data_IF_375115367997
#
_entry.id   IF_375115367997
#
_cell.length_a   1.000
_cell.length_b   1.000
_cell.length_c   1.000
_cell.angle_alpha   90.00
_cell.angle_beta   90.00
_cell.angle_gamma   90.00
#
_symmetry.space_group_name_H-M   'P 1'
#
loop_
_entity.id
_entity.type
_entity.pdbx_description
1 polymer ?
#
# COMPACT_ATOMS: atom_id res chain seq x y z
N UNK A 1 -5.06 23.41 -15.99
CA UNK A 1 -5.46 22.55 -15.67
C UNK A 1 -6.14 21.99 -14.51
N UNK A 2 -6.81 21.34 -14.88
CA UNK A 2 -7.33 20.59 -13.76
C UNK A 2 -6.70 19.48 -12.94
N UNK A 3 -6.08 18.79 -13.67
CA UNK A 3 -5.17 18.30 -12.95
C UNK A 3 -4.33 18.45 -11.76
N UNK A 4 -3.80 19.96 -11.42
CA UNK A 4 -3.39 20.27 -10.65
C UNK A 4 -3.51 20.19 -9.57
N UNK A 5 -5.30 20.98 -9.32
CA UNK A 5 -5.57 21.57 -8.35
C UNK A 5 -6.11 20.17 -7.83
N UNK A 6 -6.45 19.07 -8.81
CA UNK A 6 -6.47 17.67 -8.10
C UNK A 6 -5.79 16.98 -7.12
N UNK A 7 -4.38 17.55 -7.46
CA UNK A 7 -3.09 16.79 -7.02
C UNK A 7 -2.71 17.43 -5.00
N UNK A 8 -3.20 18.94 -5.51
CA UNK A 8 -3.11 19.07 -4.09
C UNK A 8 -4.07 19.19 -3.03
N UNK A 9 -5.20 18.77 -4.17
CA UNK A 9 -6.47 18.40 -2.66
C UNK A 9 -6.41 17.00 -2.96
N UNK A 10 -5.32 16.33 -2.78
CA UNK A 10 -5.13 14.67 -2.67
C UNK A 10 -3.93 15.03 -1.58
N UNK A 11 -3.97 16.21 -1.19
CA UNK A 11 -2.98 15.98 0.38
C UNK A 11 -1.61 15.82 -0.23
N UNK A 12 -1.00 15.95 -1.26
CA UNK A 12 0.08 15.47 -1.88
C UNK A 12 0.92 16.14 -1.92
N UNK A 13 0.37 17.87 -1.51
CA UNK A 13 1.17 18.82 -0.58
C UNK A 13 2.19 18.53 0.50
N UNK A 14 3.00 17.73 0.99
CA UNK A 14 4.03 16.73 1.43
C UNK A 14 2.83 16.06 2.78
N UNK A 15 1.86 15.69 2.67
CA UNK A 15 1.42 15.42 3.53
C UNK A 15 1.44 13.55 3.30
N UNK A 16 2.58 13.66 3.81
CA UNK A 16 3.01 12.29 3.61
C UNK A 16 2.27 10.79 4.59
N UNK A 17 1.59 11.59 5.90
CA UNK A 17 1.16 10.96 6.92
C UNK A 17 -0.04 10.57 6.18
N UNK A 18 -0.77 10.90 5.09
CA UNK A 18 -1.95 10.71 4.44
C UNK A 18 -2.25 9.68 3.68
N UNK A 19 -0.43 8.61 3.71
CA UNK A 19 -0.72 7.47 2.82
C UNK A 19 -1.48 6.50 3.65
N UNK A 20 -1.12 6.61 5.14
CA UNK A 20 -2.04 5.78 6.03
C UNK A 20 -3.00 6.33 7.01
N UNK A 21 -4.50 5.87 6.80
CA UNK A 21 -5.13 6.64 8.12
C UNK A 21 -5.11 5.59 9.37
N UNK A 22 -3.69 5.98 10.06
CA UNK A 22 -3.46 5.39 11.27
C UNK A 22 -4.83 4.89 12.38
N UNK A 23 -5.80 6.32 12.55
CA UNK A 23 -6.78 5.82 13.36
C UNK A 23 -7.84 4.35 12.75
N UNK A 24 -7.52 4.01 11.45
CA UNK A 24 -7.95 3.19 10.53
C UNK A 24 -7.41 1.77 10.81
N UNK A 25 -5.83 1.77 11.11
CA UNK A 25 -5.47 1.09 11.42
C UNK A 25 -4.98 0.06 12.41
N UNK A 26 -5.41 1.29 13.85
CA UNK A 26 -5.01 0.84 15.16
C UNK A 26 -6.81 0.31 15.37
N UNK A 27 -7.75 0.81 14.38
CA UNK A 27 -9.05 -0.02 14.67
C UNK A 27 -9.10 -1.51 13.83
N UNK A 28 -8.34 -1.66 12.81
CA UNK A 28 -8.04 -3.03 12.75
C UNK A 28 -7.68 -3.69 12.99
N UNK A 29 -6.36 -3.37 13.71
CA UNK A 29 -5.43 -3.95 14.21
C UNK A 29 -6.51 -5.09 15.71
N UNK A 30 -6.74 -3.59 16.55
CA UNK A 30 -7.81 -3.95 17.51
C UNK A 30 -9.38 -4.79 17.45
N UNK A 31 -9.77 -5.12 16.12
CA UNK A 31 -10.55 -5.51 16.09
C UNK A 31 -9.72 -7.11 15.66
N UNK A 32 -8.95 -7.16 14.63
CA UNK A 32 -8.62 -8.28 14.40
C UNK A 32 -7.78 -9.17 15.94
N UNK A 33 -6.57 -8.33 16.49
CA UNK A 33 -6.52 -8.84 17.25
C UNK A 33 -5.36 -9.89 16.84
N UNK A 34 -4.97 -10.74 17.51
CA UNK A 34 -3.60 -11.80 16.76
C UNK A 34 -3.41 -12.30 15.43
N UNK A 35 -4.77 -11.69 15.06
CA UNK A 35 -4.80 -12.42 13.41
C UNK A 35 -4.33 -11.00 12.45
N UNK A 36 -4.14 -10.03 13.54
CA UNK A 36 -3.97 -8.51 12.72
C UNK A 36 -2.35 -8.62 11.38
N UNK A 37 -1.28 -9.45 12.47
CA UNK A 37 0.24 -9.44 11.94
C UNK A 37 -0.05 -10.64 10.46
N UNK A 38 -1.27 -11.36 10.60
CA UNK A 38 -1.50 -12.27 9.65
C UNK A 38 -2.03 -11.96 8.58
N UNK A 39 -2.84 -10.63 8.24
CA UNK A 39 -3.55 -10.20 7.46
C UNK A 39 -2.70 -9.25 6.76
N UNK A 40 -1.60 -8.47 7.72
CA UNK A 40 -0.74 -7.76 7.08
C UNK A 40 0.55 -8.31 6.02
N UNK A 41 0.91 -9.47 6.61
CA UNK A 41 1.51 -10.47 5.86
C UNK A 41 1.00 -10.99 4.60
N UNK A 42 0.03 -11.09 4.68
CA UNK A 42 -0.89 -11.42 3.41
C UNK A 42 -0.98 -10.46 2.70
N UNK A 43 -1.07 -8.93 3.28
CA UNK A 43 -1.24 -7.58 2.46
C UNK A 43 0.15 -7.53 1.67
N UNK A 44 0.74 -7.76 2.39
CA UNK A 44 2.55 -7.54 1.72
C UNK A 44 2.45 -8.76 0.57
N UNK A 45 2.52 -9.63 0.94
CA UNK A 45 3.01 -10.80 0.02
C UNK A 45 1.84 -10.79 -1.37
N UNK A 46 0.58 -10.71 -0.71
CA UNK A 46 -0.21 -10.24 -1.94
C UNK A 46 0.03 -9.09 -2.93
N UNK A 47 0.05 -8.04 -2.31
CA UNK A 47 0.23 -6.62 -2.83
C UNK A 47 1.61 -6.67 -3.82
N UNK A 48 2.43 -7.18 -3.39
CA UNK A 48 3.53 -7.77 -4.71
C UNK A 48 3.19 -8.16 -5.72
N UNK A 49 2.36 -9.54 -5.81
CA UNK A 49 1.93 -10.27 -6.48
C UNK A 49 0.94 -9.61 -7.66
N UNK A 50 0.04 -8.92 -6.51
CA UNK A 50 -1.00 -8.17 -7.33
C UNK A 50 -0.37 -7.37 -8.38
N UNK A 51 0.42 -6.29 -7.88
CA UNK A 51 1.38 -5.08 -8.60
C UNK A 51 2.11 -5.55 -9.79
N UNK A 52 2.68 -6.60 -9.32
CA UNK A 52 3.51 -6.84 -10.54
C UNK A 52 2.20 -8.21 -11.61
N UNK A 53 1.38 -8.32 -11.48
CA UNK A 53 0.36 -9.01 -12.51
C UNK A 53 0.10 -7.77 -13.26
N UNK A 54 -0.53 -6.63 -12.54
CA UNK A 54 -0.78 -5.95 -13.24
C UNK A 54 0.14 -4.88 -14.22
N UNK A 55 1.57 -4.99 -13.75
CA UNK A 55 2.35 -4.36 -14.59
C UNK A 55 2.59 -5.12 -15.95
N UNK A 56 2.20 -6.50 -15.33
CA UNK A 56 2.50 -7.59 -16.68
C UNK A 56 1.61 -7.75 -17.74
N UNK A 57 0.01 -7.12 -17.58
CA UNK A 57 -0.97 -6.66 -18.41
C UNK A 57 -1.15 -5.93 -18.83
N UNK A 58 -0.11 -4.75 -18.23
CA UNK A 58 0.11 -3.34 -18.60
C UNK A 58 0.72 -3.93 -20.21
N UNK A 59 2.01 -4.64 -19.73
CA UNK A 59 2.91 -4.64 -20.96
C UNK A 59 2.22 -5.56 -22.13
N UNK A 60 1.52 -6.57 -21.61
CA UNK A 60 0.76 -7.40 -22.41
C UNK A 60 -0.12 -6.56 -23.00
N UNK A 61 -0.70 -5.71 -22.89
CA UNK A 61 -2.12 -5.12 -23.49
C UNK A 61 -2.90 -5.98 -23.46
N UNK A 62 -3.00 -6.31 -22.17
CA UNK A 62 -4.06 -7.59 -22.06
C UNK A 62 -4.79 -6.75 -20.80
N UNK A 63 -6.07 -5.93 -21.43
CA UNK A 63 -7.11 -5.46 -20.33
C UNK A 63 -7.67 -5.95 -19.30
N UNK A 64 -8.70 -7.44 -19.63
CA UNK A 64 -9.05 -8.12 -18.99
C UNK A 64 -8.13 -8.41 -17.39
N UNK A 65 -7.03 -8.86 -17.98
CA UNK A 65 -6.33 -9.20 -16.80
C UNK A 65 -5.80 -8.03 -15.28
N UNK A 66 -5.82 -6.80 -16.05
CA UNK A 66 -5.71 -5.56 -14.67
C UNK A 66 -7.23 -6.06 -13.93
N UNK A 67 -8.31 -6.24 -13.90
CA UNK A 67 -9.58 -6.26 -13.25
C UNK A 67 -9.13 -6.78 -11.82
N UNK A 68 -8.65 -8.26 -11.85
CA UNK A 68 -8.87 -8.89 -10.35
C UNK A 68 -7.67 -8.05 -9.58
N UNK A 69 -6.16 -8.50 -10.25
CA UNK A 69 -5.14 -8.03 -9.31
C UNK A 69 -5.16 -6.37 -8.88
N UNK A 70 -6.27 -5.55 -9.50
CA UNK A 70 -6.76 -4.64 -8.70
C UNK A 70 -7.57 -4.51 -7.71
N UNK A 71 -8.60 -4.89 -8.08
CA UNK A 71 -9.75 -5.50 -7.14
C UNK A 71 -9.15 -5.75 -5.67
N UNK A 72 -8.43 -7.01 -5.81
CA UNK A 72 -8.05 -7.93 -4.67
C UNK A 72 -6.92 -6.35 -3.57
N UNK A 73 -6.33 -5.61 -4.69
CA UNK A 73 -5.01 -5.03 -3.95
C UNK A 73 -5.86 -3.62 -2.93
N UNK A 74 -6.76 -3.14 -4.14
CA UNK A 74 -7.80 -2.19 -3.37
C UNK A 74 -8.87 -2.67 -2.26
N UNK A 75 -9.40 -3.92 -1.78
CA UNK A 75 -9.50 -4.25 -1.20
C UNK A 75 -8.76 -4.23 0.04
N UNK A 76 -7.40 -5.00 -0.05
CA UNK A 76 -6.88 -5.09 0.98
C UNK A 76 -6.10 -4.03 1.62
N UNK A 77 -6.01 -2.66 0.52
CA UNK A 77 -5.38 -1.88 0.55
C UNK A 77 -6.17 -1.23 1.87
N UNK A 78 -8.08 -1.22 1.78
CA UNK A 78 -8.48 -0.23 2.22
C UNK A 78 -8.72 -0.47 3.80
N UNK A 79 -8.62 -2.35 4.18
CA UNK A 79 -8.81 -2.99 4.93
C UNK A 79 -7.76 -2.52 5.99
N UNK A 80 -6.70 -2.07 5.57
CA UNK A 80 -5.38 -1.75 6.55
C UNK A 80 -5.15 -0.01 6.94
N UNK A 81 -6.51 0.66 6.42
CA UNK A 81 -6.35 1.94 6.08
C UNK A 81 -5.15 3.16 5.08
N UNK A 82 -5.16 2.19 4.35
CA UNK A 82 -3.84 2.47 3.22
C UNK A 82 -5.16 3.57 1.74
N UNK A 83 -5.89 4.42 2.29
CA UNK A 83 -6.67 4.72 1.41
C UNK A 83 -6.19 5.14 -0.15
N UNK A 84 -4.87 5.94 0.28
CA UNK A 84 -4.69 6.28 -1.24
C UNK A 84 -4.16 5.35 -2.25
N UNK A 85 -3.40 4.02 -2.02
CA UNK A 85 -3.75 3.22 -2.38
C UNK A 85 -4.55 2.49 -3.07
N UNK A 86 -5.44 2.49 -2.13
CA UNK A 86 -7.02 1.64 -2.54
C UNK A 86 -7.50 2.81 -3.52
N UNK A 87 -7.30 3.75 -3.24
CA UNK A 87 -7.91 4.29 -4.59
C UNK A 87 -7.31 4.74 -6.06
N UNK A 88 -5.91 4.30 -6.01
CA UNK A 88 -5.48 4.34 -7.39
C UNK A 88 -5.53 2.87 -7.91
N UNK A 89 -5.73 1.41 -6.49
CA UNK A 89 -5.96 0.67 -7.35
C UNK A 89 -7.32 0.74 -7.58
N UNK A 90 -8.16 1.04 -7.11
CA UNK A 90 -9.62 1.62 -7.55
C UNK A 90 -9.79 2.12 -9.27
N UNK A 91 -9.23 3.14 -9.08
CA UNK A 91 -9.53 3.90 -10.75
C UNK A 91 -8.05 2.96 -11.74
N UNK A 92 -7.67 2.26 -11.60
CA UNK A 92 -7.39 1.18 -12.30
C UNK A 92 -7.99 0.65 -12.49
N UNK A 93 -9.03 -0.43 -11.69
CA UNK A 93 -10.21 -1.30 -11.70
C UNK A 93 -11.16 -1.03 -12.82
N UNK A 94 -11.62 0.67 -12.51
CA UNK A 94 -13.05 0.59 -12.69
C UNK A 94 -12.83 1.45 -13.91
N UNK A 95 -11.34 1.71 -14.32
CA UNK A 95 -11.14 2.06 -15.64
C UNK A 95 -11.01 1.08 -16.57
N UNK A 96 -10.32 -0.37 -15.96
CA UNK A 96 -9.93 -1.66 -16.54
C UNK A 96 -11.49 -1.98 -17.35
N UNK A 97 -12.78 -1.90 -15.98
CA UNK A 97 -13.47 -2.61 -16.64
C UNK A 97 -14.53 -2.10 -17.60
N UNK A 98 -14.28 -0.95 -17.98
CA UNK A 98 -15.07 0.01 -18.75
C UNK A 98 -14.03 -0.22 -19.97
N UNK A 99 -12.90 -0.36 -20.26
CA UNK A 99 -12.22 -0.78 -20.91
C UNK A 99 -12.68 -2.05 -21.47
N UNK A 100 -12.81 -3.14 -20.75
CA UNK A 100 -13.16 -4.21 -21.35
C UNK A 100 -14.40 -4.08 -22.02
N UNK A 101 -15.29 -3.33 -21.30
CA UNK A 101 -16.60 -3.29 -22.13
C UNK A 101 -16.56 -2.63 -23.48
N UNK A 102 -15.51 -1.71 -23.69
CA UNK A 102 -15.61 -0.86 -24.85
C UNK A 102 -14.60 -1.45 -25.57
N UNK A 103 -13.86 -2.58 -25.42
CA UNK A 103 -13.03 -2.97 -26.25
C UNK A 103 -11.64 -2.23 -26.60
N UNK A 104 -10.94 -1.79 -25.74
CA UNK A 104 -9.77 -1.07 -25.78
C UNK A 104 -9.10 -1.10 -24.54
N UNK A 105 -7.99 -0.91 -25.04
CA UNK A 105 -6.88 -0.97 -23.42
C UNK A 105 -7.00 0.64 -22.71
N UNK A 106 -6.57 0.80 -21.87
CA UNK A 106 -6.33 2.13 -21.17
C UNK A 106 -4.79 2.30 -21.29
N UNK A 107 -4.17 2.82 -22.33
CA UNK A 107 -2.61 3.50 -22.57
C UNK A 107 -2.80 4.63 -21.18
N UNK A 108 -3.80 4.91 -20.84
CA UNK A 108 -3.59 6.02 -19.91
C UNK A 108 -3.51 5.67 -18.61
N UNK A 109 -3.16 4.76 -18.02
CA UNK A 109 -3.55 4.19 -16.99
C UNK A 109 -1.61 4.14 -16.48
N UNK A 110 -0.98 4.12 -17.49
CA UNK A 110 0.66 3.88 -17.42
C UNK A 110 1.36 4.90 -15.91
N UNK A 111 1.18 6.05 -15.62
CA UNK A 111 1.63 6.87 -14.60
C UNK A 111 0.64 6.27 -13.60
N UNK A 112 -0.41 5.77 -13.37
CA UNK A 112 -0.74 5.27 -12.13
C UNK A 112 -0.62 3.85 -11.75
N UNK A 113 0.19 3.05 -12.85
CA UNK A 113 0.65 2.09 -12.47
C UNK A 113 1.85 2.02 -11.78
N UNK A 114 2.69 3.39 -12.66
CA UNK A 114 3.68 3.52 -11.75
C UNK A 114 3.66 4.02 -10.13
N UNK A 115 2.81 5.08 -10.14
CA UNK A 115 2.56 5.77 -8.89
C UNK A 115 2.12 4.08 -8.12
N UNK A 116 1.66 3.21 -8.59
CA UNK A 116 0.99 2.19 -7.59
C UNK A 116 2.33 1.65 -6.86
N UNK A 117 3.48 1.10 -7.69
CA UNK A 117 4.67 0.46 -7.16
C UNK A 117 4.98 1.28 -6.04
N UNK A 118 5.21 2.93 -6.32
CA UNK A 118 5.97 3.18 -5.48
C UNK A 118 5.46 3.65 -4.51
N UNK A 119 4.20 3.89 -4.53
CA UNK A 119 2.88 3.94 -3.17
C UNK A 119 2.55 2.46 -2.04
N UNK A 120 2.80 1.71 -3.15
CA UNK A 120 2.88 0.09 -2.28
C UNK A 120 4.18 0.07 -1.15
N UNK A 121 5.13 0.68 -1.89
CA UNK A 121 6.63 0.57 -1.05
C UNK A 121 6.28 1.32 0.21
N UNK A 122 6.08 2.70 -0.57
CA UNK A 122 6.47 3.45 0.86
C UNK A 122 5.05 3.06 2.11
N UNK A 123 4.09 2.44 1.46
CA UNK A 123 2.83 2.06 2.42
C UNK A 123 3.65 0.68 3.07
N UNK A 124 4.43 -0.15 2.51
CA UNK A 124 4.66 -1.34 3.33
C UNK A 124 5.63 -0.98 4.38
N UNK A 125 6.32 0.00 3.88
CA UNK A 125 7.38 0.52 4.96
C UNK A 125 7.19 1.19 6.07
N UNK A 126 5.89 2.14 5.72
CA UNK A 126 4.84 2.36 7.31
C UNK A 126 4.82 2.09 8.26
N UNK A 127 4.25 0.66 7.12
CA UNK A 127 3.27 -0.21 7.80
C UNK A 127 4.59 -1.28 9.18
N UNK A 128 5.64 -1.42 8.50
CA UNK A 128 6.86 -1.90 8.76
C UNK A 128 7.53 -1.26 10.35
N UNK A 129 7.39 -0.20 9.71
CA UNK A 129 7.83 1.07 10.99
C UNK A 129 6.79 1.03 12.30
N UNK A 130 5.58 0.75 12.02
CA UNK A 130 4.38 0.59 13.18
C UNK A 130 4.41 -0.82 13.75
N UNK A 131 4.83 -1.36 12.95
CA UNK A 131 4.86 -2.85 13.52
C UNK A 131 5.95 -3.44 14.34
N UNK A 132 7.12 -2.89 13.53
CA UNK A 132 8.44 -3.49 14.20
C UNK A 132 8.84 -2.87 15.36
N UNK A 133 8.94 -2.99 16.76
CA UNK A 133 9.15 -2.17 18.33
C UNK A 133 10.85 -2.06 17.69
N UNK A 134 11.61 -2.70 17.23
CA UNK A 134 13.02 -2.28 17.01
C UNK A 134 13.43 -1.02 16.11
N UNK A 135 12.84 -1.45 14.98
CA UNK A 135 12.49 -0.46 13.98
C UNK A 135 11.90 1.19 14.62
N UNK A 136 10.67 1.06 15.10
CA UNK A 136 10.18 2.15 16.42
C UNK A 136 11.20 2.86 17.35
N UNK A 137 12.25 1.85 17.81
CA UNK A 137 12.74 2.34 19.09
C UNK A 137 14.35 2.87 18.53
N UNK A 138 14.78 2.76 17.73
CA UNK A 138 15.52 3.01 16.59
C UNK A 138 15.28 4.48 16.57
N UNK A 139 14.42 4.78 15.70
CA UNK A 139 13.86 6.15 15.50
C UNK A 139 14.31 7.03 16.49
N UNK A 140 14.08 7.16 17.83
CA UNK A 140 14.17 8.09 18.49
C UNK A 140 14.95 8.23 19.21
N UNK A 141 16.34 7.73 18.45
CA UNK A 141 17.54 7.93 19.05
C UNK A 141 17.31 6.48 19.97
N UNK A 142 17.08 6.12 20.68
CA UNK A 142 17.00 5.25 21.65
C UNK A 142 18.42 4.49 21.98
N UNK A 143 17.94 4.32 22.01
CA UNK A 143 18.58 3.78 22.73
C UNK A 143 18.98 3.35 22.80
N UNK A 144 18.82 2.75 23.01
CA UNK A 144 19.38 2.44 23.57
C UNK A 144 19.67 1.60 23.78
N UNK A 145 19.36 1.31 24.28
CA UNK A 145 20.02 0.31 24.28
C UNK A 145 20.00 0.07 24.31
N UNK A 146 19.91 -0.73 24.07
CA UNK A 146 20.22 -1.44 25.04
C UNK A 146 20.76 -2.55 24.82
N UNK A 147 20.55 -1.86 25.08
CA UNK A 147 20.39 -2.98 25.18
C UNK A 147 20.40 -3.82 25.27
N UNK A 148 20.40 -4.24 24.98
CA UNK A 148 20.68 -4.44 25.99
C UNK A 148 21.07 -5.23 25.35
N UNK A 149 20.84 -5.41 25.66
CA UNK A 149 21.57 -6.28 26.03
C UNK A 149 21.80 -6.58 25.45
N UNK A 150 21.45 -6.61 25.59
CA UNK A 150 21.95 -6.90 25.88
C UNK A 150 22.43 -7.30 25.30
N UNK A 151 22.57 -7.56 26.33
CA UNK A 151 22.24 -8.32 26.45
C UNK A 151 22.72 -8.54 26.55
N UNK A 152 22.36 -8.93 26.47
CA UNK A 152 22.14 -9.27 26.29
C UNK A 152 22.28 -9.97 26.16
N UNK A 153 22.29 -10.12 26.28
CA UNK A 153 22.38 -10.63 26.21
C UNK A 153 22.65 -11.33 25.84
N UNK A 154 22.45 -11.01 25.89
CA UNK A 154 23.06 -11.48 26.33
C UNK A 154 23.21 -12.15 26.43
N UNK A 155 23.56 -12.22 26.28
CA UNK A 155 23.49 -12.78 26.20
C UNK A 155 24.02 -13.15 26.43
N UNK A 156 23.55 -13.45 26.40
CA UNK A 156 23.63 -13.52 26.71
C UNK A 156 23.54 -14.03 26.82
#
# INVERSE_FOLDING_TARGET
MAGRPALEELGVTGEVRDIVDWGHFEKSRAELGPGFIRILSYFKEDGVKSIAQIEAAMREQNTTALVIPAHTLKGESRQLGAEPLAKIAELIEQTARFCVETHRFPDELVPQVVELRKLFNQTVEMFDKATNPLMTRAAPGGFGRKTVGNQGFGRI
#
